data_IF_150610029228
#
_entry.id   IF_150610029228
#
_cell.length_a   1.000
_cell.length_b   1.000
_cell.length_c   1.000
_cell.angle_alpha   90.00
_cell.angle_beta   90.00
_cell.angle_gamma   90.00
#
_symmetry.space_group_name_H-M   'P 1'
#
loop_
_entity.id
_entity.type
_entity.pdbx_description
1 polymer ?
#
# COMPACT_ATOMS: atom_id res chain seq x y z
N UNK A 1 -14.19 -19.51 -11.28
CA UNK A 1 -13.30 -18.52 -10.48
C UNK A 1 -11.97 -19.00 -11.14
N UNK A 2 -11.08 -18.49 -11.88
CA UNK A 2 -10.12 -18.65 -12.88
C UNK A 2 -8.85 -18.21 -11.93
N UNK A 3 -8.00 -19.56 -11.92
CA UNK A 3 -6.64 -19.57 -11.64
C UNK A 3 -5.60 -18.16 -12.16
N UNK A 4 -5.56 -17.47 -10.45
CA UNK A 4 -4.71 -16.31 -10.31
C UNK A 4 -3.77 -16.53 -10.76
N UNK A 5 -2.77 -16.55 -12.35
CA UNK A 5 -1.74 -16.90 -12.58
C UNK A 5 -0.49 -15.54 -12.47
N UNK A 6 -0.53 -14.92 -11.10
CA UNK A 6 0.43 -14.06 -10.57
C UNK A 6 1.73 -14.60 -10.18
N UNK A 7 2.99 -14.05 -11.34
CA UNK A 7 4.24 -13.74 -11.20
C UNK A 7 4.89 -13.34 -9.54
N UNK A 8 5.54 -14.64 -8.66
CA UNK A 8 5.78 -14.25 -7.64
C UNK A 8 7.51 -13.54 -7.47
N UNK A 9 7.78 -12.16 -8.24
CA UNK A 9 9.34 -11.57 -8.68
C UNK A 9 10.09 -11.91 -7.22
N UNK A 10 9.90 -12.51 -6.32
CA UNK A 10 10.59 -12.59 -5.16
C UNK A 10 11.47 -14.25 -5.98
N UNK A 11 10.94 -14.75 -6.66
CA UNK A 11 11.65 -16.11 -7.26
C UNK A 11 12.22 -15.63 -8.84
N UNK A 12 12.20 -14.73 -8.66
CA UNK A 12 12.90 -14.53 -9.85
C UNK A 12 13.87 -13.71 -10.69
N UNK A 13 14.46 -12.70 -9.42
CA UNK A 13 15.54 -11.94 -9.67
C UNK A 13 15.24 -11.01 -10.54
N UNK A 14 13.46 -10.59 -11.41
CA UNK A 14 13.38 -9.49 -11.63
C UNK A 14 13.01 -8.55 -11.01
N UNK A 15 14.09 -7.21 -11.57
CA UNK A 15 13.82 -5.75 -10.18
C UNK A 15 12.08 -5.11 -11.10
N UNK A 16 11.07 -4.96 -10.32
CA UNK A 16 10.27 -4.22 -10.72
C UNK A 16 10.39 -2.41 -11.15
N UNK A 17 9.67 -2.18 -12.01
CA UNK A 17 9.92 -0.21 -12.24
C UNK A 17 9.42 0.60 -11.27
N UNK A 18 8.34 -0.03 -10.28
CA UNK A 18 7.69 0.25 -9.22
C UNK A 18 6.99 -0.66 -8.68
N UNK A 19 6.76 -0.30 -7.44
CA UNK A 19 6.25 -0.85 -5.99
C UNK A 19 4.66 -1.61 -6.85
N UNK A 20 3.68 -1.15 -8.04
CA UNK A 20 2.79 -1.44 -7.99
C UNK A 20 2.78 -2.95 -9.77
N UNK A 21 4.04 -2.94 -10.29
CA UNK A 21 4.30 -3.35 -11.28
C UNK A 21 3.91 -4.90 -11.19
N UNK A 22 2.80 -5.17 -11.50
CA UNK A 22 2.13 -7.02 -11.87
C UNK A 22 2.61 -7.62 -12.73
N UNK A 23 3.14 -8.39 -12.80
CA UNK A 23 3.16 -9.30 -13.98
C UNK A 23 2.46 -10.95 -14.05
N UNK A 24 1.36 -11.23 -14.74
CA UNK A 24 0.36 -11.75 -15.03
C UNK A 24 0.86 -12.99 -16.00
N UNK A 25 0.36 -14.09 -15.69
CA UNK A 25 0.60 -15.08 -16.76
C UNK A 25 -0.34 -14.51 -18.25
N UNK A 26 0.22 -14.93 -19.44
CA UNK A 26 -0.73 -14.43 -20.74
C UNK A 26 -1.00 -15.90 -21.05
N UNK A 27 -3.01 -15.61 -20.75
CA UNK A 27 -3.20 -17.20 -21.41
C UNK A 27 -3.31 -17.28 -22.75
N UNK A 28 -3.79 -18.90 -22.57
CA UNK A 28 -2.94 -20.17 -23.54
C UNK A 28 -1.87 -20.22 -23.85
N UNK A 29 -0.49 -19.66 -22.46
CA UNK A 29 0.72 -19.65 -22.52
C UNK A 29 0.97 -20.70 -20.96
N UNK A 30 1.90 -20.87 -20.90
CA UNK A 30 2.83 -21.34 -19.97
C UNK A 30 4.04 -20.48 -19.39
N UNK A 31 4.63 -19.96 -20.01
CA UNK A 31 5.67 -19.51 -19.52
C UNK A 31 5.69 -17.87 -19.90
N UNK A 32 5.06 -17.02 -20.44
CA UNK A 32 4.73 -15.85 -20.58
C UNK A 32 3.80 -15.04 -19.75
N UNK A 33 4.59 -14.09 -19.46
CA UNK A 33 4.07 -13.18 -18.09
C UNK A 33 4.25 -11.44 -19.24
N UNK A 34 2.78 -10.48 -18.86
CA UNK A 34 2.88 -9.32 -19.02
C UNK A 34 2.57 -8.69 -17.83
N UNK A 35 3.43 -7.20 -17.93
CA UNK A 35 3.38 -6.79 -16.93
C UNK A 35 1.98 -5.45 -16.80
N UNK A 36 2.04 -4.88 -15.83
CA UNK A 36 1.15 -3.74 -15.81
C UNK A 36 2.05 -2.48 -16.56
N UNK A 37 2.86 -2.42 -16.52
CA UNK A 37 4.19 -1.18 -16.78
C UNK A 37 3.99 -1.96 -18.37
N UNK A 38 3.58 -2.98 -19.21
CA UNK A 38 3.98 -3.00 -20.70
C UNK A 38 4.98 -4.21 -21.06
N UNK A 39 5.56 -4.54 -19.88
CA UNK A 39 6.61 -5.67 -19.99
C UNK A 39 6.86 -6.72 -19.89
N UNK A 40 6.90 -7.49 -21.46
CA UNK A 40 7.35 -8.98 -21.02
C UNK A 40 8.29 -9.85 -20.46
N UNK A 41 7.77 -10.69 -20.08
CA UNK A 41 8.87 -11.80 -19.35
C UNK A 41 8.27 -13.18 -19.89
N UNK A 42 9.80 -14.13 -19.97
CA UNK A 42 9.15 -15.35 -19.64
C UNK A 42 10.17 -16.02 -19.09
N UNK A 43 10.11 -17.73 -18.44
CA UNK A 43 11.23 -18.56 -17.88
C UNK A 43 11.10 -19.79 -19.14
N UNK A 44 11.15 -19.89 -20.57
CA UNK A 44 10.92 -20.84 -21.26
C UNK A 44 12.37 -21.88 -21.43
N UNK A 45 13.69 -21.10 -20.80
CA UNK A 45 14.98 -21.78 -20.74
C UNK A 45 15.38 -22.12 -19.40
N UNK A 46 14.47 -21.87 -18.49
CA UNK A 46 14.16 -22.16 -16.30
C UNK A 46 14.67 -21.15 -16.22
N UNK A 47 14.79 -19.64 -16.43
CA UNK A 47 15.42 -18.72 -15.73
C UNK A 47 14.47 -17.65 -16.26
N UNK A 48 13.85 -16.69 -15.41
CA UNK A 48 13.30 -15.63 -15.67
C UNK A 48 14.05 -14.68 -16.80
N UNK A 49 13.38 -13.78 -17.82
CA UNK A 49 13.90 -12.67 -18.00
C UNK A 49 12.90 -11.71 -18.62
N UNK A 50 13.47 -10.21 -19.07
CA UNK A 50 12.55 -9.57 -19.25
C UNK A 50 13.17 -9.22 -20.87
N UNK A 51 12.01 -9.19 -21.96
CA UNK A 51 12.24 -9.18 -23.15
C UNK A 51 12.46 -7.63 -23.24
N UNK A 52 13.65 -7.29 -24.60
CA UNK A 52 14.24 -5.84 -25.19
C UNK A 52 12.28 -5.52 -26.01
N UNK A 53 11.97 -4.01 -25.65
CA UNK A 53 11.21 -3.35 -26.51
C UNK A 53 11.47 -3.92 -27.88
N UNK A 54 10.51 -4.27 -28.26
CA UNK A 54 10.64 -4.26 -30.48
C UNK A 54 9.77 -3.01 -30.54
N UNK A 55 10.37 -2.03 -31.44
CA UNK A 55 9.10 -1.42 -31.91
C UNK A 55 8.70 -1.67 -33.17
N UNK A 56 7.59 -1.78 -33.44
CA UNK A 56 6.55 -1.81 -35.01
C UNK A 56 7.16 -0.88 -35.59
N UNK A 57 7.71 -0.90 -37.11
CA UNK A 57 8.36 0.35 -38.08
C UNK A 57 7.42 0.66 -38.70
N UNK A 58 6.13 0.34 -38.47
CA UNK A 58 4.91 0.72 -39.47
C UNK A 58 4.06 1.73 -37.77
N UNK A 59 3.77 1.10 -36.85
CA UNK A 59 2.91 1.93 -36.25
C UNK A 59 3.60 2.32 -34.58
N UNK A 60 4.69 2.36 -34.43
CA UNK A 60 5.40 2.71 -33.09
C UNK A 60 5.25 1.97 -31.97
N UNK A 61 4.10 0.73 -32.29
CA UNK A 61 3.83 -0.19 -30.98
C UNK A 61 4.85 -0.98 -30.55
N UNK A 62 4.89 -1.43 -29.59
CA UNK A 62 6.14 -2.59 -28.90
C UNK A 62 5.41 -3.73 -29.60
N UNK A 63 6.01 -4.80 -29.31
CA UNK A 63 5.64 -6.37 -30.03
C UNK A 63 6.72 -7.65 -29.70
N UNK A 64 5.81 -8.54 -29.71
CA UNK A 64 7.32 -9.34 -29.64
C UNK A 64 6.35 -10.91 -29.98
N UNK A 65 7.74 -11.57 -30.74
CA UNK A 65 6.63 -13.15 -30.54
C UNK A 65 6.89 -13.86 -29.42
N UNK A 66 5.61 -14.36 -29.32
CA UNK A 66 4.51 -14.99 -27.79
C UNK A 66 4.98 -16.92 -28.58
N UNK A 67 5.21 -17.47 -27.79
CA UNK A 67 4.52 -19.42 -27.74
C UNK A 67 3.22 -19.89 -27.26
N UNK A 68 2.21 -19.94 -27.86
CA UNK A 68 0.98 -20.07 -27.63
C UNK A 68 0.86 -21.78 -27.59
N UNK A 69 -0.20 -22.31 -26.84
CA UNK A 69 -0.46 -23.56 -26.47
C UNK A 69 -1.81 -24.18 -26.90
N UNK A 70 -2.50 -24.42 -27.81
CA UNK A 70 -4.03 -24.84 -27.50
C UNK A 70 -4.16 -25.73 -26.53
N UNK A 71 -5.48 -26.37 -26.95
CA UNK A 71 -6.20 -27.23 -26.11
C UNK A 71 -5.66 -28.83 -26.15
N UNK A 72 -5.40 -28.53 -27.39
CA UNK A 72 -4.73 -30.22 -27.65
C UNK A 72 -3.31 -29.86 -27.33
N UNK A 73 -2.40 -29.08 -26.69
CA UNK A 73 -0.95 -29.16 -26.49
C UNK A 73 0.03 -29.07 -27.52
N UNK A 74 -0.58 -28.45 -28.66
CA UNK A 74 0.01 -28.15 -30.32
C UNK A 74 0.46 -26.63 -29.86
N UNK A 75 2.33 -26.46 -30.01
CA UNK A 75 2.73 -25.38 -29.85
C UNK A 75 2.64 -24.62 -31.09
N UNK A 76 2.46 -22.97 -30.84
CA UNK A 76 2.26 -22.18 -32.43
C UNK A 76 2.63 -20.82 -31.33
N UNK A 77 3.80 -20.10 -32.66
CA UNK A 77 4.08 -18.66 -32.50
C UNK A 77 3.01 -17.72 -32.79
N UNK A 78 2.94 -16.83 -32.20
CA UNK A 78 2.18 -15.63 -32.40
C UNK A 78 2.72 -14.07 -32.52
N UNK A 79 2.94 -13.31 -33.24
CA UNK A 79 3.32 -11.76 -33.01
C UNK A 79 2.07 -10.83 -32.53
N UNK A 80 2.43 -10.40 -31.46
CA UNK A 80 1.38 -9.97 -30.18
C UNK A 80 1.98 -8.21 -30.28
N UNK A 81 1.28 -7.59 -29.44
CA UNK A 81 1.32 -6.33 -29.29
C UNK A 81 1.46 -6.09 -27.92
N UNK A 82 2.24 -4.99 -27.33
CA UNK A 82 2.15 -5.02 -25.58
C UNK A 82 0.76 -4.64 -25.22
N UNK A 83 0.62 -3.15 -25.57
CA UNK A 83 -0.96 -2.63 -25.39
C UNK A 83 -2.09 -3.55 -25.25
N UNK A 84 -2.34 -4.30 -26.38
CA UNK A 84 -3.37 -5.58 -26.65
C UNK A 84 -2.69 -6.67 -25.58
N UNK A 85 -1.92 -7.01 -25.09
CA UNK A 85 -1.75 -7.67 -23.98
C UNK A 85 -2.15 -7.08 -22.50
N UNK A 86 -1.66 -6.11 -22.22
CA UNK A 86 -2.12 -5.44 -21.13
C UNK A 86 -3.67 -4.94 -21.12
N UNK A 87 -3.80 -4.84 -22.38
CA UNK A 87 -5.76 -4.24 -22.07
C UNK A 87 -6.55 -5.80 -21.64
N UNK A 88 -6.00 -6.58 -22.54
CA UNK A 88 -6.86 -7.78 -22.30
C UNK A 88 -6.73 -8.53 -20.56
N UNK A 89 -5.48 -8.12 -19.78
CA UNK A 89 -5.13 -8.30 -18.67
C UNK A 89 -5.49 -7.89 -17.37
N UNK A 90 -5.33 -6.00 -17.71
CA UNK A 90 -5.63 -5.63 -16.70
C UNK A 90 -6.79 -4.52 -17.50
N UNK A 91 -7.44 -4.38 -17.79
CA UNK A 91 -8.59 -3.87 -18.51
C UNK A 91 -9.76 -4.37 -18.14
N UNK A 92 -11.36 -3.78 -17.87
CA UNK A 92 -12.17 -4.80 -18.13
C UNK A 92 -12.82 -4.10 -19.60
N UNK A 93 -13.31 -5.07 -20.35
CA UNK A 93 -13.72 -4.91 -21.31
C UNK A 93 -14.98 -4.09 -21.15
N UNK A 94 -15.00 -2.85 -22.33
CA UNK A 94 -16.53 -2.14 -22.45
C UNK A 94 -17.01 -2.93 -24.01
N UNK A 95 -18.17 -3.22 -23.29
CA UNK A 95 -19.08 -3.82 -24.53
C UNK A 95 -19.20 -2.85 -25.70
N UNK A 96 -18.71 -3.52 -26.99
CA UNK A 96 -18.71 -3.05 -28.00
C UNK A 96 -17.50 -2.01 -28.52
N UNK A 97 -16.12 -1.97 -27.58
CA UNK A 97 -14.99 -1.55 -27.89
C UNK A 97 -14.10 -2.39 -27.88
N UNK A 98 -13.54 -2.55 -29.12
CA UNK A 98 -12.36 -3.70 -29.73
C UNK A 98 -11.62 -3.01 -29.76
N UNK A 99 -11.14 -1.83 -29.77
CA UNK A 99 -9.81 -1.34 -30.03
C UNK A 99 -9.32 -0.75 -29.04
N UNK A 100 -7.66 -0.35 -28.98
CA UNK A 100 -7.13 -0.17 -27.67
C UNK A 100 -6.54 1.40 -27.81
N UNK A 101 -6.84 2.03 -27.36
CA UNK A 101 -6.21 3.61 -28.00
C UNK A 101 -5.21 4.18 -26.61
N UNK A 102 -4.40 4.92 -26.80
CA UNK A 102 -3.28 5.63 -26.22
C UNK A 102 -3.35 7.08 -25.86
N UNK A 103 -4.13 7.24 -24.31
CA UNK A 103 -4.47 8.23 -23.37
C UNK A 103 -3.10 9.71 -23.83
N UNK A 104 -2.13 9.22 -23.72
CA UNK A 104 -1.08 10.32 -24.57
C UNK A 104 -0.70 10.40 -25.45
N UNK A 105 -0.91 9.61 -26.46
CA UNK A 105 -1.05 9.50 -27.80
C UNK A 105 0.27 8.90 -28.37
N UNK A 106 1.06 8.51 -27.07
CA UNK A 106 2.32 7.74 -27.40
C UNK A 106 2.06 5.82 -27.44
N UNK A 107 2.11 5.46 -28.87
CA UNK A 107 1.68 3.71 -29.29
C UNK A 107 3.11 3.05 -28.57
N UNK A 108 3.49 3.60 -27.91
CA UNK A 108 4.82 2.95 -27.52
C UNK A 108 4.70 2.42 -25.67
N UNK A 109 3.91 3.36 -25.06
CA UNK A 109 3.80 3.46 -23.65
C UNK A 109 2.33 2.43 -23.74
N UNK A 110 2.79 1.41 -23.37
CA UNK A 110 1.60 0.39 -22.84
C UNK A 110 1.10 0.12 -21.44
N UNK A 111 1.51 0.76 -20.60
CA UNK A 111 1.42 0.97 -19.36
C UNK A 111 -0.46 0.79 -19.28
N UNK A 112 -0.64 0.12 -18.30
CA UNK A 112 -2.34 -0.39 -18.26
C UNK A 112 -3.21 1.02 -18.47
N UNK A 113 -3.02 2.16 -17.22
CA UNK A 113 -3.46 3.54 -16.83
C UNK A 113 -3.36 4.07 -17.78
N UNK A 114 -2.33 3.95 -19.20
CA UNK A 114 -2.68 5.07 -20.38
C UNK A 114 -3.44 3.98 -21.61
N UNK A 115 -3.82 2.97 -21.56
CA UNK A 115 -4.84 2.19 -22.30
C UNK A 115 -6.44 2.39 -22.28
N UNK A 116 -7.28 2.69 -22.96
CA UNK A 116 -8.36 2.60 -22.96
C UNK A 116 -9.14 1.96 -24.21
N UNK A 117 -10.59 1.30 -23.97
CA UNK A 117 -10.94 0.76 -25.13
C UNK A 117 -12.26 1.29 -25.56
N UNK A 118 -11.65 1.72 -27.41
CA UNK A 118 -12.68 2.13 -28.08
C UNK A 118 -13.48 1.74 -29.26
N UNK A 119 -14.12 1.88 -29.67
CA UNK A 119 -14.75 1.58 -30.99
C UNK A 119 -14.21 2.06 -32.23
N UNK A 120 -13.88 1.38 -33.25
CA UNK A 120 -13.56 1.94 -34.37
C UNK A 120 -13.83 3.59 -34.75
N UNK A 121 -15.01 3.94 -34.24
CA UNK A 121 -15.21 5.12 -34.94
C UNK A 121 -14.97 6.23 -33.70
N UNK A 122 -14.59 5.70 -32.35
CA UNK A 122 -14.00 6.83 -31.60
C UNK A 122 -12.29 7.10 -31.82
N UNK A 123 -12.08 5.69 -31.70
CA UNK A 123 -10.48 5.44 -32.03
C UNK A 123 -10.51 6.39 -33.23
N UNK A 124 -10.79 6.42 -34.37
CA UNK A 124 -10.84 7.58 -35.92
C UNK A 124 -10.77 8.89 -35.07
N UNK A 125 -11.86 9.45 -34.11
CA UNK A 125 -12.56 10.55 -33.74
C UNK A 125 -10.80 10.99 -33.09
N UNK A 126 -10.58 10.37 -31.78
CA UNK A 126 -9.51 10.33 -31.30
C UNK A 126 -8.09 10.99 -31.44
N UNK A 127 -7.65 9.88 -32.69
CA UNK A 127 -6.72 9.80 -33.53
C UNK A 127 -6.47 11.06 -34.76
N UNK A 128 -7.67 11.91 -34.95
CA UNK A 128 -7.63 12.60 -35.73
C UNK A 128 -7.66 13.96 -35.20
N UNK A 129 -7.84 13.79 -33.65
CA UNK A 129 -8.06 15.18 -32.84
C UNK A 129 -9.55 15.77 -32.39
N UNK A 130 -10.55 15.01 -33.39
CA UNK A 130 -12.28 14.71 -33.31
C UNK A 130 -12.81 15.48 -31.87
N UNK A 131 -11.95 14.56 -31.30
CA UNK A 131 -12.55 14.59 -30.07
C UNK A 131 -11.07 14.02 -28.72
N UNK A 132 -11.38 14.85 -27.43
CA UNK A 132 -10.83 13.89 -26.52
C UNK A 132 -11.07 12.65 -26.06
N UNK A 133 -10.56 12.22 -24.93
CA UNK A 133 -10.69 11.30 -24.25
C UNK A 133 -11.69 11.61 -23.08
N UNK A 134 -12.28 12.52 -22.75
CA UNK A 134 -12.76 12.90 -21.97
C UNK A 134 -14.26 13.52 -22.20
N UNK A 135 -14.46 13.49 -23.90
CA UNK A 135 -15.53 13.64 -24.73
C UNK A 135 -16.21 12.08 -25.08
N UNK A 136 -15.27 10.89 -24.28
CA UNK A 136 -15.98 10.25 -24.90
C UNK A 136 -17.46 9.30 -23.62
N UNK A 137 -17.22 10.33 -22.52
CA UNK A 137 -18.20 10.14 -21.35
C UNK A 137 -18.00 8.96 -20.63
N UNK A 138 -17.47 8.47 -20.35
CA UNK A 138 -16.72 6.98 -19.22
C UNK A 138 -15.40 7.40 -19.36
N UNK A 139 -15.28 6.62 -18.02
CA UNK A 139 -13.59 6.26 -17.85
C UNK A 139 -13.47 4.71 -18.30
N UNK A 140 -12.45 4.00 -18.43
CA UNK A 140 -11.88 3.05 -18.27
C UNK A 140 -11.56 2.32 -17.00
N UNK A 141 -12.79 1.87 -16.44
CA UNK A 141 -12.11 0.42 -15.41
C UNK A 141 -11.29 -0.30 -15.77
N UNK A 142 -10.65 -0.94 -14.90
CA UNK A 142 -9.42 -1.79 -14.60
C UNK A 142 -9.62 -3.15 -14.34
N UNK A 143 -9.43 -4.32 -14.78
CA UNK A 143 -9.70 -5.62 -13.97
C UNK A 143 -9.03 -5.48 -12.66
N UNK A 144 -9.64 -5.71 -11.64
CA UNK A 144 -9.38 -5.41 -9.98
C UNK A 144 -8.16 -6.95 -9.70
N UNK A 145 -6.79 -6.17 -10.39
CA UNK A 145 -5.86 -6.53 -10.80
C UNK A 145 -5.61 -7.05 -8.88
N UNK A 146 -5.29 -7.88 -8.71
CA UNK A 146 -5.16 -8.28 -6.52
C UNK A 146 -3.94 -7.52 -5.95
N UNK A 147 -3.80 -6.11 -6.37
CA UNK A 147 -2.48 -5.91 -6.06
C UNK A 147 -2.74 -5.77 -4.58
N UNK A 148 -1.93 -6.37 -3.75
CA UNK A 148 -1.63 -6.51 -2.45
C UNK A 148 -2.15 -4.82 -1.49
N UNK A 149 -1.72 -4.02 -2.52
CA UNK A 149 -1.75 -2.73 -1.95
C UNK A 149 -3.58 -1.84 -1.89
N UNK A 150 -4.22 -2.52 -3.14
CA UNK A 150 -5.60 -2.42 -3.12
C UNK A 150 -7.07 -2.95 -2.09
N UNK A 151 -5.99 -4.44 -2.17
CA UNK A 151 -6.32 -5.19 -0.83
C UNK A 151 -6.52 -4.96 0.35
N UNK A 152 -5.15 -3.89 0.53
CA UNK A 152 -4.42 -3.42 1.70
C UNK A 152 -5.23 -2.31 1.98
N UNK A 153 -5.33 -1.28 1.36
CA UNK A 153 -6.11 -0.23 1.42
C UNK A 153 -7.89 -0.67 1.80
N UNK A 154 -7.88 -1.47 1.32
CA UNK A 154 -9.31 -1.76 1.58
C UNK A 154 -9.66 -2.47 3.03
N UNK A 155 -8.54 -3.30 3.56
CA UNK A 155 -8.19 -3.89 4.58
C UNK A 155 -8.19 -2.63 6.04
N UNK A 156 -7.33 -2.12 5.19
CA UNK A 156 -6.76 -0.52 6.58
C UNK A 156 -8.46 0.25 6.29
N UNK A 157 -8.96 0.34 5.43
CA UNK A 157 -9.93 1.35 5.68
C UNK A 157 -11.32 0.47 6.78
N UNK A 158 -11.63 -1.05 6.28
CA UNK A 158 -12.36 -1.62 7.11
C UNK A 158 -11.88 -1.95 8.61
N UNK A 159 -10.87 -1.43 8.74
CA UNK A 159 -10.06 -1.82 10.54
C UNK A 159 -10.28 0.10 10.77
N UNK A 160 -10.33 0.92 10.21
CA UNK A 160 -10.43 2.21 10.61
C UNK A 160 -11.39 2.82 10.66
N UNK A 161 -12.71 1.86 9.99
CA UNK A 161 -14.32 2.10 9.75
C UNK A 161 -14.56 1.43 11.20
N UNK A 162 -14.42 0.42 11.05
CA UNK A 162 -14.47 -0.50 12.82
C UNK A 162 -14.01 0.33 13.78
N UNK A 163 -12.81 1.08 13.82
CA UNK A 163 -12.11 1.54 15.07
C UNK A 163 -13.21 2.77 15.52
N UNK A 164 -13.73 3.21 14.44
CA UNK A 164 -14.62 4.87 14.58
C UNK A 164 -16.15 4.16 14.65
N UNK A 165 -16.27 3.38 13.72
CA UNK A 165 -17.74 3.05 13.99
C UNK A 165 -18.48 2.01 14.84
N UNK A 166 -18.08 0.72 15.39
CA UNK A 166 -18.45 -0.81 15.40
C UNK A 166 -18.64 -0.32 16.87
N UNK A 167 -19.91 -0.47 17.35
CA UNK A 167 -19.97 -0.09 18.92
C UNK A 167 -19.67 -1.67 19.39
N UNK A 168 -19.77 -2.69 18.96
CA UNK A 168 -19.08 -4.04 19.32
C UNK A 168 -17.46 -4.21 19.90
N UNK A 169 -16.56 -3.44 18.60
CA UNK A 169 -15.53 -2.79 19.46
C UNK A 169 -15.29 -1.89 20.23
N UNK A 170 -16.30 -0.77 20.30
CA UNK A 170 -16.15 0.04 21.32
C UNK A 170 -16.29 -0.70 22.82
N UNK A 171 -16.92 -1.12 23.07
CA UNK A 171 -17.07 -2.22 24.36
C UNK A 171 -15.99 -3.01 24.85
N UNK A 172 -15.09 -3.28 23.80
CA UNK A 172 -14.04 -3.87 24.07
C UNK A 172 -12.91 -2.83 23.90
N UNK A 173 -13.23 -1.78 23.55
CA UNK A 173 -11.89 -1.07 23.12
C UNK A 173 -12.05 0.54 23.47
N UNK A 174 -12.75 0.85 24.16
CA UNK A 174 -13.43 2.22 24.78
C UNK A 174 -12.96 3.18 24.26
N UNK A 175 -11.18 3.72 24.18
CA UNK A 175 -10.13 4.15 24.04
C UNK A 175 -10.57 4.48 22.25
N UNK A 176 -11.43 4.09 21.20
CA UNK A 176 -11.80 4.45 19.83
C UNK A 176 -13.28 5.09 19.72
N UNK A 177 -13.37 5.42 21.19
CA UNK A 177 -14.67 6.06 21.14
C UNK A 177 -14.68 7.77 20.79
N UNK A 178 -15.84 8.16 20.25
CA UNK A 178 -15.32 9.31 19.21
C UNK A 178 -14.42 9.53 18.00
N UNK A 179 -13.83 8.86 17.86
CA UNK A 179 -12.67 8.85 16.68
C UNK A 179 -13.62 8.32 15.66
N UNK A 180 -13.27 9.72 14.55
CA UNK A 180 -14.04 9.40 13.06
C UNK A 180 -12.99 9.24 11.97
N UNK A 181 -13.84 9.44 10.75
CA UNK A 181 -12.99 9.35 9.51
C UNK A 181 -13.43 10.85 8.76
N UNK A 182 -12.59 11.43 8.45
CA UNK A 182 -12.64 12.91 7.10
C UNK A 182 -13.91 12.98 6.50
N UNK A 183 -14.64 13.59 5.72
CA UNK A 183 -16.17 13.47 5.38
C UNK A 183 -15.18 13.31 3.79
N UNK A 184 -13.83 14.20 3.19
CA UNK A 184 -13.31 13.93 2.09
C UNK A 184 -13.03 12.47 2.02
N UNK A 185 -12.65 11.68 3.37
CA UNK A 185 -12.44 10.14 2.80
C UNK A 185 -14.00 9.65 2.94
N UNK A 186 -14.77 9.39 3.39
CA UNK A 186 -16.32 9.18 3.61
C UNK A 186 -17.01 9.51 2.17
N UNK A 187 -17.07 10.22 1.52
CA UNK A 187 -17.91 10.84 0.73
C UNK A 187 -17.26 9.70 -0.43
N UNK A 188 -16.08 10.14 -0.40
CA UNK A 188 -15.97 8.65 -1.80
C UNK A 188 -14.51 7.95 -1.35
N UNK A 189 -14.84 6.96 -1.05
CA UNK A 189 -13.33 5.64 -0.63
C UNK A 189 -12.39 5.54 -1.39
N UNK A 190 -12.42 5.71 -2.52
CA UNK A 190 -11.80 6.19 -3.37
C UNK A 190 -10.05 6.77 -3.44
N UNK A 191 -10.59 7.76 -2.82
CA UNK A 191 -9.97 9.19 -1.93
C UNK A 191 -8.69 8.74 -0.90
N UNK A 192 -9.23 7.87 -0.59
CA UNK A 192 -8.18 6.69 1.10
C UNK A 192 -7.85 6.37 0.02
N UNK A 193 -7.86 4.93 -0.71
CA UNK A 193 -7.18 3.97 -1.50
C UNK A 193 -5.99 4.46 -2.74
N UNK A 194 -6.57 6.19 -2.91
CA UNK A 194 -5.64 6.43 -3.71
C UNK A 194 -4.72 7.16 -2.79
N UNK A 195 -5.32 7.92 -1.34
CA UNK A 195 -3.37 8.33 -0.54
C UNK A 195 -3.28 6.86 -0.12
N UNK A 196 -3.87 5.93 0.51
CA UNK A 196 -3.29 4.75 0.63
C UNK A 196 -1.89 4.42 -0.07
N UNK A 197 -2.09 4.06 -2.04
CA UNK A 197 -1.41 3.86 -2.74
C UNK A 197 -0.06 5.01 -2.59
N UNK A 198 -0.34 6.30 -2.20
CA UNK A 198 0.59 7.51 -2.56
C UNK A 198 1.95 7.47 -0.86
N UNK A 199 0.91 6.45 -0.14
CA UNK A 199 1.85 7.30 1.13
C UNK A 199 2.18 5.63 1.85
N UNK A 200 2.20 4.64 1.38
CA UNK A 200 2.03 3.70 1.66
C UNK A 200 3.85 3.15 1.68
N UNK A 201 4.17 2.75 2.02
CA UNK A 201 5.76 2.33 2.03
C UNK A 201 6.32 1.00 2.96
N UNK A 202 7.18 0.78 2.82
CA UNK A 202 7.99 -0.52 3.19
C UNK A 202 9.42 -0.31 3.95
N UNK A 203 9.55 -1.03 5.06
CA UNK A 203 11.27 -0.87 5.79
C UNK A 203 11.45 -2.67 5.96
N UNK A 204 12.08 -2.92 4.69
CA UNK A 204 12.08 -4.78 4.97
C UNK A 204 11.07 -5.66 4.81
N UNK A 205 10.96 -6.62 5.42
CA UNK A 205 9.98 -7.31 5.76
C UNK A 205 9.09 -6.50 7.19
N UNK A 206 8.98 -5.13 7.75
CA UNK A 206 8.39 -5.09 8.92
C UNK A 206 7.36 -4.77 8.24
N UNK A 207 6.31 -5.04 9.79
CA UNK A 207 4.62 -4.46 9.27
C UNK A 207 4.78 -3.11 9.48
N UNK A 208 3.50 -2.65 8.41
CA UNK A 208 3.46 -1.16 9.18
C UNK A 208 1.94 -1.07 9.02
N UNK A 209 1.90 0.05 9.94
CA UNK A 209 0.62 0.45 10.84
C UNK A 209 0.28 1.49 10.15
N UNK A 210 -1.12 2.10 10.21
CA UNK A 210 -1.62 3.65 9.61
C UNK A 210 -2.21 4.13 11.24
N UNK A 211 -1.12 5.25 11.59
CA UNK A 211 -2.03 5.85 12.75
C UNK A 211 -2.36 7.02 12.42
N UNK A 212 -3.17 7.87 13.31
CA UNK A 212 -3.63 9.54 13.09
C UNK A 212 -3.17 10.84 14.56
N UNK A 213 -2.41 9.53 15.42
CA UNK A 213 -2.21 10.23 16.65
C UNK A 213 -0.87 10.61 16.69
N UNK A 214 0.29 9.44 15.96
CA UNK A 214 1.83 10.00 15.82
C UNK A 214 2.23 11.87 15.32
N UNK A 215 1.49 12.18 14.48
CA UNK A 215 1.27 13.74 14.02
C UNK A 215 0.56 14.51 15.04
N UNK A 216 -0.22 13.92 15.72
CA UNK A 216 -1.03 15.00 16.46
C UNK A 216 -1.78 14.22 17.41
N UNK A 217 -0.92 14.21 19.01
CA UNK A 217 -1.79 13.51 19.86
C UNK A 217 -2.91 13.44 20.71
N UNK A 218 -3.54 13.23 21.05
CA UNK A 218 -5.13 13.11 21.31
C UNK A 218 -5.84 12.82 20.40
N UNK A 219 -5.66 13.27 18.94
CA UNK A 219 -6.51 13.51 17.52
C UNK A 219 -7.78 12.42 17.67
N UNK A 220 -8.93 12.45 17.16
CA UNK A 220 -9.32 11.82 16.98
C UNK A 220 -10.19 11.13 15.49
N UNK A 221 -9.48 12.29 14.70
CA UNK A 221 -10.19 12.48 13.26
C UNK A 221 -8.85 11.41 12.19
N UNK A 222 -8.92 10.59 11.47
CA UNK A 222 -8.62 9.94 10.60
C UNK A 222 -8.54 10.37 9.15
N UNK A 223 -7.30 11.23 8.71
CA UNK A 223 -7.67 12.33 7.12
C UNK A 223 -5.96 12.02 6.79
N UNK A 224 -5.85 12.61 5.98
CA UNK A 224 -4.49 12.69 4.67
C UNK A 224 -3.80 13.44 5.61
N UNK A 225 -4.08 14.41 6.50
CA UNK A 225 -3.09 15.67 7.13
C UNK A 225 -2.80 14.58 8.57
N UNK A 226 -3.59 13.69 9.61
CA UNK A 226 -3.53 13.44 10.82
C UNK A 226 -2.99 11.87 10.38
N UNK A 227 -3.20 11.45 9.55
CA UNK A 227 -2.54 10.05 9.26
C UNK A 227 -1.08 9.98 8.80
N UNK A 228 -0.43 8.91 8.79
CA UNK A 228 0.41 8.20 8.51
C UNK A 228 0.90 6.82 8.50
N UNK A 229 1.39 6.05 7.70
CA UNK A 229 2.16 5.19 7.59
C UNK A 229 3.44 4.97 8.66
N UNK A 230 3.95 4.01 10.03
CA UNK A 230 4.72 3.89 10.18
C UNK A 230 5.02 2.88 10.66
N UNK A 231 6.09 2.21 10.88
CA UNK A 231 6.67 0.53 11.19
C UNK A 231 6.23 0.13 12.92
N UNK A 232 5.39 -1.25 13.03
CA UNK A 232 4.44 -1.74 13.78
C UNK A 232 5.25 -1.40 15.20
N UNK A 233 7.34 -1.41 15.17
CA UNK A 233 7.92 -1.70 15.90
C UNK A 233 7.88 0.18 17.04
N UNK A 234 7.61 1.53 15.98
CA UNK A 234 7.36 3.01 16.19
C UNK A 234 6.09 2.68 16.68
N UNK A 235 4.66 1.97 16.19
CA UNK A 235 3.05 2.47 16.28
C UNK A 235 3.19 1.47 17.97
N UNK A 236 3.90 0.51 18.39
CA UNK A 236 3.88 -0.10 19.47
C UNK A 236 4.78 0.85 20.60
N UNK A 237 5.83 1.56 20.46
CA UNK A 237 6.61 2.50 20.81
C UNK A 237 5.67 3.55 21.48
N UNK A 238 5.17 4.45 20.85
CA UNK A 238 4.45 5.45 20.90
C UNK A 238 2.56 4.75 22.08
N UNK A 239 2.24 3.97 21.98
CA UNK A 239 1.31 3.39 22.44
C UNK A 239 1.32 3.26 24.06
N UNK A 240 0.48 3.94 24.43
CA UNK A 240 0.10 4.23 25.95
C UNK A 240 -0.65 2.64 26.92
N UNK A 241 -0.70 2.05 25.96
CA UNK A 241 -1.51 0.80 26.79
C UNK A 241 -2.37 1.11 28.05
N UNK A 242 -3.42 2.31 27.28
CA UNK A 242 -4.36 2.77 28.76
C UNK A 242 -5.66 1.56 28.59
N UNK A 243 -5.80 0.71 28.44
CA UNK A 243 -6.92 -0.38 29.02
C UNK A 243 -6.07 -1.20 29.57
N UNK A 244 -4.80 -1.42 29.91
CA UNK A 244 -4.00 -2.18 30.58
C UNK A 244 -3.73 -1.51 32.20
N UNK A 245 -3.58 -0.46 32.13
CA UNK A 245 -3.40 1.07 33.34
C UNK A 245 -4.11 0.28 34.35
N UNK A 246 -3.02 0.30 35.39
CA UNK A 246 -4.41 0.42 36.75
C UNK A 246 -4.45 2.09 36.91
N UNK A 247 -4.06 2.08 38.79
CA UNK A 247 -4.37 3.63 39.29
C UNK A 247 -3.34 4.40 39.29
N UNK A 248 -2.69 3.94 38.43
CA UNK A 248 -0.64 4.31 38.40
C UNK A 248 -0.42 5.25 37.28
N UNK A 249 0.42 6.25 36.55
CA UNK A 249 0.69 6.96 35.99
C UNK A 249 1.16 5.42 34.80
N UNK A 250 1.88 6.03 33.53
CA UNK A 250 2.11 4.73 32.86
C UNK A 250 3.45 4.45 33.09
N UNK A 251 3.69 3.08 32.74
CA UNK A 251 5.16 2.33 33.36
C UNK A 251 5.42 2.41 34.50
N UNK A 252 4.46 2.85 35.50
CA UNK A 252 4.50 2.87 37.02
C UNK A 252 3.59 1.51 37.45
N UNK A 253 3.86 1.04 38.28
CA UNK A 253 3.29 -0.07 39.26
C UNK A 253 3.40 -0.13 40.93
N UNK A 254 2.36 -0.59 41.60
CA UNK A 254 3.14 -0.66 42.78
C UNK A 254 2.96 -1.89 43.26
N UNK A 255 4.29 -2.59 43.75
CA UNK A 255 4.44 -4.03 44.49
C UNK A 255 5.31 -3.72 45.77
N UNK A 256 4.03 -4.02 46.89
CA UNK A 256 5.43 -4.42 48.06
C UNK A 256 5.44 -3.04 49.10
N UNK A 257 4.49 -2.49 49.08
CA UNK A 257 4.04 -0.90 49.51
C UNK A 257 5.27 0.08 48.85
N UNK A 258 5.33 -0.23 47.60
CA UNK A 258 6.47 0.90 46.81
C UNK A 258 6.35 1.22 45.50
N UNK A 259 6.48 1.88 44.47
CA UNK A 259 6.21 2.59 43.02
C UNK A 259 7.78 1.87 42.37
N UNK A 260 6.72 0.86 40.93
CA UNK A 260 8.04 0.28 40.49
C UNK A 260 7.71 1.25 39.07
N UNK A 261 8.85 1.89 38.41
CA UNK A 261 9.35 2.05 37.24
C UNK A 261 9.62 0.88 36.32
N UNK A 262 9.09 1.23 35.24
CA UNK A 262 9.31 -0.22 34.40
C UNK A 262 9.24 0.21 32.60
N UNK A 263 10.17 -0.42 31.63
CA UNK A 263 9.95 0.04 30.33
C UNK A 263 9.99 -0.85 29.89
N UNK A 264 8.99 -1.89 28.69
CA UNK A 264 8.94 -2.80 27.69
C UNK A 264 10.17 -2.08 26.49
N UNK A 265 10.98 -3.05 26.47
CA UNK A 265 12.28 -2.77 25.26
C UNK A 265 12.12 -3.81 24.35
N UNK A 266 11.95 -3.77 23.42
CA UNK A 266 11.84 -5.23 22.46
C UNK A 266 11.37 -6.34 23.15
N UNK A 267 10.46 -6.76 23.79
CA UNK A 267 9.53 -7.33 24.02
C UNK A 267 10.25 -7.96 25.45
N UNK A 268 10.73 -7.08 25.78
CA UNK A 268 11.51 -7.33 27.23
C UNK A 268 11.27 -6.25 28.70
N UNK A 269 11.06 -6.48 29.61
CA UNK A 269 10.51 -5.90 30.65
C UNK A 269 12.18 -5.02 31.41
N UNK A 270 12.82 -3.41 30.64
CA UNK A 270 13.71 -3.08 32.01
C UNK A 270 12.92 -2.55 33.18
N UNK A 271 14.00 -2.83 34.32
CA UNK A 271 13.53 -2.33 35.70
C UNK A 271 14.20 -1.41 35.73
N UNK A 272 13.55 0.08 35.84
CA UNK A 272 14.25 1.46 36.17
C UNK A 272 14.38 1.70 37.89
N UNK A 273 13.67 1.39 38.73
CA UNK A 273 13.96 1.45 39.47
C UNK A 273 12.42 1.09 40.74
N UNK A 274 12.76 1.53 41.83
CA UNK A 274 11.55 1.38 42.67
C UNK A 274 11.76 2.52 43.35
N UNK A 275 10.94 3.52 44.10
CA UNK A 275 10.32 4.51 44.74
C UNK A 275 9.51 4.73 45.94
N UNK A 276 9.93 5.77 46.65
CA UNK A 276 8.12 5.82 47.49
C UNK A 276 6.63 6.88 47.26
N UNK A 277 7.40 7.21 45.64
CA UNK A 277 5.86 7.98 45.36
C UNK A 277 5.58 7.55 43.52
N UNK A 278 4.33 7.85 43.01
CA UNK A 278 4.22 7.30 41.89
C UNK A 278 4.74 8.20 41.06
N UNK A 279 4.81 9.92 41.30
CA UNK A 279 5.11 10.89 40.32
C UNK A 279 6.77 10.17 40.28
N UNK A 280 7.89 10.07 41.30
CA UNK A 280 9.18 9.93 41.32
C UNK A 280 9.13 8.71 40.30
N UNK A 281 8.31 7.55 40.34
CA UNK A 281 8.27 6.77 39.55
C UNK A 281 8.18 7.05 37.95
N UNK A 282 7.36 7.83 37.85
CA UNK A 282 6.59 8.00 36.44
C UNK A 282 7.93 9.33 35.87
N UNK A 283 8.23 10.23 36.74
CA UNK A 283 9.81 10.54 36.41
C UNK A 283 10.54 10.16 35.80
N UNK A 284 11.16 9.20 35.94
CA UNK A 284 12.25 8.26 35.75
C UNK A 284 11.82 7.03 34.62
N UNK A 285 10.22 6.79 34.57
CA UNK A 285 10.05 6.31 33.25
C UNK A 285 9.95 7.40 32.06
N UNK A 286 9.29 8.39 32.56
CA UNK A 286 9.35 9.47 31.06
C UNK A 286 11.00 9.81 30.68
N UNK A 287 12.10 9.90 31.81
CA UNK A 287 12.99 10.52 31.17
C UNK A 287 13.55 9.02 30.59
N UNK A 288 13.71 8.08 30.48
CA UNK A 288 13.70 6.87 29.90
C UNK A 288 13.09 6.41 28.89
N UNK A 289 11.62 6.54 28.87
CA UNK A 289 10.80 6.34 27.76
C UNK A 289 11.34 7.47 26.22
N UNK A 290 11.50 8.76 26.71
CA UNK A 290 11.70 9.91 25.70
C UNK A 290 13.15 9.54 25.69
N UNK A 291 13.72 9.19 25.84
CA UNK A 291 15.27 8.84 25.52
C UNK A 291 15.17 7.08 24.39
N UNK A 292 14.63 6.67 25.05
CA UNK A 292 14.09 5.31 23.36
C UNK A 292 13.56 5.87 22.80
N UNK A 293 12.63 6.88 22.71
CA UNK A 293 11.80 7.28 21.26
C UNK A 293 13.08 7.81 20.60
N UNK A 294 13.68 9.09 20.78
CA UNK A 294 14.76 9.41 20.00
C UNK A 294 15.94 8.52 19.44
N UNK A 295 16.35 7.50 20.58
CA UNK A 295 17.00 6.34 19.89
C UNK A 295 16.77 5.65 19.04
N UNK A 296 15.59 5.79 19.03
CA UNK A 296 14.20 4.55 17.81
C UNK A 296 14.53 5.70 16.72
N UNK A 297 13.86 7.05 16.82
CA UNK A 297 13.92 8.20 15.62
C UNK A 297 15.14 7.55 14.99
N UNK A 298 16.04 7.68 15.94
CA UNK A 298 17.71 7.77 15.19
C UNK A 298 17.88 6.75 14.35
N UNK A 299 17.31 5.57 15.08
CA UNK A 299 17.64 4.06 13.94
C UNK A 299 16.96 4.12 12.76
N UNK A 300 16.03 4.59 12.51
CA UNK A 300 14.90 4.66 11.54
C UNK A 300 15.28 6.25 10.43
N UNK A 301 15.86 7.08 10.91
CA UNK A 301 16.54 8.57 10.24
C UNK A 301 16.96 7.84 8.52
N UNK A 302 16.15 8.33 7.79
CA UNK A 302 15.92 8.25 6.66
C UNK A 302 14.95 7.10 5.78
N UNK A 303 14.41 6.51 6.71
CA UNK A 303 14.13 5.27 6.08
C UNK A 303 12.17 5.89 6.54
N UNK A 304 11.98 6.71 7.23
CA UNK A 304 10.49 6.76 7.53
C UNK A 304 10.41 8.14 7.12
N UNK A 305 9.07 8.54 6.69
CA UNK A 305 8.78 10.41 6.40
C UNK A 305 9.61 11.47 7.42
N UNK A 306 10.01 12.37 7.12
CA UNK A 306 10.56 13.85 8.05
C UNK A 306 9.86 14.01 9.10
N UNK A 307 8.20 14.24 8.66
CA UNK A 307 7.16 14.63 9.55
C UNK A 307 7.12 13.55 10.68
N UNK A 308 7.37 12.25 10.68
CA UNK A 308 7.74 10.89 11.79
C UNK A 308 8.58 11.14 12.82
N UNK A 309 9.66 11.42 12.00
CA UNK A 309 11.07 11.51 12.39
C UNK A 309 11.24 12.93 13.78
N UNK A 310 10.59 13.97 12.85
CA UNK A 310 10.05 14.72 13.72
C UNK A 310 9.19 15.37 15.03
N UNK A 311 8.09 14.49 14.48
CA UNK A 311 6.73 13.84 15.53
C UNK A 311 8.03 13.02 16.87
N UNK A 312 8.51 12.39 16.54
CA UNK A 312 9.50 11.36 17.30
C UNK A 312 10.30 11.84 18.38
N UNK A 313 11.19 12.76 17.56
CA UNK A 313 12.22 13.96 18.49
C UNK A 313 11.46 14.90 19.02
N UNK A 314 10.26 15.17 18.53
CA UNK A 314 9.31 16.29 20.07
C UNK A 314 8.78 15.72 20.53
N UNK A 315 8.61 14.43 20.81
CA UNK A 315 7.63 14.06 21.51
C UNK A 315 7.73 13.85 23.20
N UNK A 316 6.76 14.25 23.49
CA UNK A 316 6.53 14.55 25.17
C UNK A 316 5.56 13.67 25.96
N UNK A 317 6.16 12.76 26.92
CA UNK A 317 4.98 12.08 27.86
C UNK A 317 4.80 12.57 29.03
N UNK A 318 3.42 13.02 29.22
CA UNK A 318 2.87 13.37 29.87
C UNK A 318 2.04 12.54 31.22
N UNK A 319 1.92 13.07 32.41
CA UNK A 319 1.61 11.74 34.07
C UNK A 319 -0.06 11.42 33.32
N UNK A 320 -0.56 12.29 32.58
CA UNK A 320 -2.11 11.77 32.39
C UNK A 320 -2.31 10.85 31.22
N UNK A 321 -0.77 10.65 29.91
CA UNK A 321 -1.13 9.95 29.09
C UNK A 321 -1.56 8.77 29.18
#
# INVERSE_FOLDING_TARGET
>A
MQEINILDLKRTGIKPLNELETFMLIDGTKHYYISSEGRLANNIKGKFYIHNETLSKATNRVHWKVFYEDESGVKYKRDVYADNLVAQTFLEPVKGKNKVYHIDSDSSNSKYNNLIYVSDREFYNLRNGKISVDDLGREQKYIPFLNNNRMKARRLWNDMHSRCYNEKLHKRFPEYIGCTICDYWLDDKERFYKWVEENYYMIGNEQMDLDKDILCKGNKVYSPETCVFVPHTINTLLLNCKRKRGKYPVGVSFDKGKYRAALNVDGKTVKLGVYNTPKKAFMEYKKHKEALIIVVADRYKGKIPDKVYEAMMNWKIEIDD
#
